data_IF_558160799950
#
_entry.id   IF_558160799950
#
_cell.length_a   1.000
_cell.length_b   1.000
_cell.length_c   1.000
_cell.angle_alpha   90.00
_cell.angle_beta   90.00
_cell.angle_gamma   90.00
#
_symmetry.space_group_name_H-M   'P 1'
#
loop_
_entity.id
_entity.type
_entity.pdbx_description
1 polymer ?
#
# COMPACT_ATOMS: atom_id res chain seq x y z
N UNK A 1 16.19 -43.97 -34.76
CA UNK A 1 15.23 -42.71 -34.67
C UNK A 1 15.08 -42.22 -32.76
N UNK A 2 15.50 -41.85 -32.30
CA UNK A 2 15.69 -42.06 -30.64
C UNK A 2 15.26 -40.67 -30.51
N UNK A 3 13.88 -40.62 -29.58
CA UNK A 3 12.78 -39.40 -29.35
C UNK A 3 14.23 -39.05 -28.29
N UNK A 4 14.31 -37.72 -27.81
CA UNK A 4 14.85 -37.03 -26.96
C UNK A 4 13.88 -36.82 -26.12
N UNK A 5 13.95 -37.58 -24.87
CA UNK A 5 12.47 -37.13 -23.82
C UNK A 5 13.47 -36.04 -23.08
N UNK A 6 12.87 -34.43 -23.42
CA UNK A 6 13.41 -33.84 -22.16
C UNK A 6 12.88 -34.06 -20.84
N UNK A 7 14.03 -33.21 -19.92
CA UNK A 7 13.39 -34.54 -18.86
C UNK A 7 12.17 -33.42 -18.24
N UNK A 8 11.27 -33.68 -17.55
CA UNK A 8 10.28 -33.00 -16.75
C UNK A 8 11.44 -32.14 -15.88
N UNK A 9 10.49 -30.73 -15.71
CA UNK A 9 11.10 -29.71 -14.74
C UNK A 9 10.93 -30.81 -13.14
N UNK A 10 11.95 -30.90 -12.32
CA UNK A 10 11.76 -30.84 -11.13
C UNK A 10 10.74 -30.19 -10.58
N UNK A 11 9.91 -30.98 -9.39
CA UNK A 11 8.52 -30.69 -8.84
C UNK A 11 9.33 -29.36 -7.88
N UNK A 12 8.61 -28.13 -7.73
CA UNK A 12 8.92 -26.74 -6.60
C UNK A 12 8.64 -27.24 -5.28
N UNK A 13 9.52 -26.93 -4.51
CA UNK A 13 10.12 -27.05 -3.17
C UNK A 13 8.74 -27.29 -2.59
N UNK A 14 8.23 -28.10 -1.65
CA UNK A 14 6.87 -27.61 -1.52
C UNK A 14 7.08 -26.80 -0.08
N UNK A 15 6.67 -25.84 -0.31
CA UNK A 15 6.55 -24.25 0.70
C UNK A 15 5.63 -24.87 1.77
N UNK A 16 6.39 -24.41 2.60
CA UNK A 16 5.97 -24.73 3.99
C UNK A 16 4.90 -23.56 4.43
N UNK A 17 3.62 -24.28 4.42
CA UNK A 17 2.43 -23.03 4.81
C UNK A 17 2.88 -22.06 6.23
N UNK A 18 2.82 -20.53 5.55
CA UNK A 18 2.66 -19.47 6.44
C UNK A 18 2.56 -19.66 8.13
N UNK A 19 1.18 -19.99 7.96
CA UNK A 19 0.87 -20.78 9.27
C UNK A 19 1.31 -21.50 9.90
N UNK A 20 2.06 -22.17 10.03
CA UNK A 20 3.06 -23.70 10.49
C UNK A 20 4.26 -22.62 10.68
N UNK A 21 5.08 -21.72 10.19
CA UNK A 21 6.34 -20.83 10.21
C UNK A 21 6.09 -20.27 11.59
N UNK A 22 4.25 -19.55 11.57
CA UNK A 22 4.27 -18.98 12.66
C UNK A 22 3.87 -19.82 14.30
N UNK A 23 3.42 -20.62 14.26
CA UNK A 23 3.55 -21.80 14.99
C UNK A 23 5.08 -22.22 15.42
N UNK A 24 5.78 -22.87 15.09
CA UNK A 24 7.32 -23.03 15.08
C UNK A 24 7.67 -21.45 15.64
N UNK A 25 7.57 -20.54 15.50
CA UNK A 25 7.97 -19.51 16.05
C UNK A 25 7.60 -19.13 17.45
N UNK A 26 6.82 -19.86 17.68
CA UNK A 26 5.96 -19.27 19.10
C UNK A 26 4.92 -17.82 19.00
N UNK A 27 4.72 -17.57 17.89
CA UNK A 27 4.10 -16.67 17.67
C UNK A 27 2.58 -16.79 17.79
N UNK A 28 2.28 -17.91 17.06
CA UNK A 28 0.50 -17.86 17.35
C UNK A 28 0.60 -19.62 17.53
N UNK A 29 -1.17 -19.72 18.49
CA UNK A 29 -1.14 -21.36 18.38
C UNK A 29 -1.58 -22.04 17.53
N UNK A 30 -1.46 -23.35 17.22
CA UNK A 30 -2.01 -24.26 15.70
C UNK A 30 -3.52 -23.95 15.97
N UNK A 31 -4.19 -23.35 16.71
CA UNK A 31 -5.78 -23.53 17.15
C UNK A 31 -5.99 -21.81 16.68
N UNK A 32 -5.25 -21.20 16.80
CA UNK A 32 -5.38 -19.40 16.20
C UNK A 32 -5.16 -19.36 14.83
N UNK A 33 -4.05 -20.35 14.37
CA UNK A 33 -3.81 -19.82 12.98
C UNK A 33 -5.01 -20.66 12.01
N UNK A 34 -5.50 -21.74 12.58
CA UNK A 34 -6.68 -22.38 12.04
C UNK A 34 -7.96 -21.67 11.84
N UNK A 35 -8.82 -21.13 12.66
CA UNK A 35 -9.14 -19.85 12.91
C UNK A 35 -9.19 -18.65 12.23
N UNK A 36 -7.98 -18.15 11.83
CA UNK A 36 -7.62 -17.33 11.22
C UNK A 36 -8.04 -17.50 9.73
N UNK A 37 -7.23 -18.81 9.42
CA UNK A 37 -7.15 -18.92 7.75
C UNK A 37 -8.55 -19.57 7.56
N UNK A 38 -9.83 -19.49 8.50
CA UNK A 38 -11.24 -19.78 7.95
C UNK A 38 -11.52 -18.71 7.75
N UNK A 39 -11.25 -17.49 8.65
CA UNK A 39 -11.65 -16.22 8.17
C UNK A 39 -11.07 -15.89 7.41
N UNK A 40 -9.85 -15.68 7.42
CA UNK A 40 -9.14 -15.18 6.32
C UNK A 40 -10.22 -15.38 4.48
N UNK A 41 -10.34 -16.89 4.86
CA UNK A 41 -11.19 -17.69 3.13
C UNK A 41 -12.32 -17.19 3.05
N UNK A 42 -12.89 -16.62 4.59
CA UNK A 42 -14.91 -16.05 4.10
C UNK A 42 -14.33 -14.43 3.99
N UNK A 43 -13.40 -13.83 4.37
CA UNK A 43 -12.88 -12.64 3.62
C UNK A 43 -12.35 -12.33 1.89
N UNK A 44 -12.57 -13.22 1.68
CA UNK A 44 -11.15 -13.64 0.35
C UNK A 44 -10.01 -12.87 0.37
N UNK A 45 -9.37 -12.63 1.61
CA UNK A 45 -7.86 -12.10 1.86
C UNK A 45 -6.88 -13.09 2.15
N UNK A 46 -5.82 -12.93 1.98
CA UNK A 46 -4.19 -13.55 2.35
C UNK A 46 -4.45 -13.90 4.18
N UNK A 47 -3.50 -14.92 4.25
CA UNK A 47 -3.34 -15.14 6.09
C UNK A 47 -2.86 -13.67 6.10
N UNK A 48 -1.13 -13.68 5.68
CA UNK A 48 -0.52 -12.33 5.79
C UNK A 48 -1.02 -11.33 6.02
N UNK A 49 -2.13 -10.71 5.46
CA UNK A 49 -2.57 -9.36 5.20
C UNK A 49 -3.35 -9.46 6.44
N UNK A 50 -4.52 -10.50 6.24
CA UNK A 50 -5.44 -10.47 7.79
C UNK A 50 -4.78 -10.19 8.94
N UNK A 51 -3.40 -11.04 9.35
CA UNK A 51 -2.29 -10.89 10.36
C UNK A 51 -1.91 -9.59 10.71
N UNK A 52 -1.44 -8.70 9.62
CA UNK A 52 -0.94 -6.98 9.32
C UNK A 52 -2.04 -6.40 9.97
N UNK A 53 -3.15 -6.53 9.23
CA UNK A 53 -4.53 -5.83 9.31
C UNK A 53 -5.07 -5.91 10.81
N UNK A 54 -4.74 -7.11 11.65
CA UNK A 54 -5.80 -7.19 13.41
C UNK A 54 -4.41 -7.24 13.81
N UNK A 55 -2.77 -6.67 13.44
CA UNK A 55 -2.10 -6.89 14.15
C UNK A 55 -1.57 -7.60 15.44
N UNK A 56 -1.88 -9.22 14.85
CA UNK A 56 -1.28 -10.29 15.83
C UNK A 56 -0.04 -10.74 15.30
N UNK A 57 0.58 -9.90 14.12
CA UNK A 57 1.93 -10.15 13.95
C UNK A 57 2.70 -8.83 13.69
N UNK A 58 3.77 -8.53 13.66
CA UNK A 58 4.46 -6.74 13.26
C UNK A 58 5.05 -7.51 11.48
N UNK A 59 4.58 -6.35 10.68
CA UNK A 59 5.83 -6.21 9.60
C UNK A 59 6.73 -7.07 9.71
N UNK A 60 7.79 -6.56 10.55
CA UNK A 60 9.08 -7.85 10.37
C UNK A 60 9.08 -8.87 10.90
N UNK A 61 8.05 -9.39 11.71
CA UNK A 61 7.79 -11.31 11.52
C UNK A 61 7.43 -11.49 10.36
N UNK A 62 6.38 -11.02 9.74
CA UNK A 62 5.71 -11.13 8.42
C UNK A 62 6.73 -11.24 7.01
N UNK A 63 7.61 -10.26 7.37
CA UNK A 63 8.35 -10.04 6.21
C UNK A 63 9.88 -11.37 6.29
N UNK A 64 9.58 -12.16 7.80
CA UNK A 64 10.82 -12.53 8.22
C UNK A 64 10.22 -14.68 7.89
N UNK A 65 8.99 -13.65 8.22
CA UNK A 65 8.24 -15.95 7.89
C UNK A 65 7.86 -16.08 6.37
N UNK A 66 7.65 -14.82 5.60
CA UNK A 66 7.75 -15.08 3.71
C UNK A 66 9.10 -15.06 3.58
N UNK A 67 10.35 -14.83 3.98
CA UNK A 67 11.12 -14.74 3.82
C UNK A 67 11.52 -16.34 3.99
N UNK A 68 11.38 -17.02 4.77
CA UNK A 68 11.10 -18.34 5.36
C UNK A 68 10.78 -19.52 4.36
N UNK A 69 9.49 -19.32 3.99
CA UNK A 69 8.61 -19.66 2.88
C UNK A 69 8.94 -19.32 1.64
N UNK A 70 9.21 -18.30 0.63
CA UNK A 70 9.84 -18.53 -0.18
C UNK A 70 11.46 -18.70 -0.64
N UNK A 71 11.97 -19.11 0.70
CA UNK A 71 13.70 -19.53 0.96
C UNK A 71 14.18 -18.20 0.05
N UNK A 72 13.84 -16.69 0.28
CA UNK A 72 15.01 -15.85 0.03
C UNK A 72 15.09 -15.40 1.11
N UNK A 73 16.08 -13.72 0.95
CA UNK A 73 16.49 -12.97 1.93
C UNK A 73 15.45 -11.89 2.65
N UNK A 74 15.52 -11.76 3.49
CA UNK A 74 14.96 -10.25 4.16
C UNK A 74 16.17 -9.90 4.07
N UNK A 75 15.15 -8.40 3.37
CA UNK A 75 16.41 -6.80 3.81
C UNK A 75 15.32 -5.73 4.04
N UNK A 76 16.02 -5.20 4.63
CA UNK A 76 15.28 -4.24 5.64
C UNK A 76 16.68 -2.53 5.49
N UNK A 77 15.82 -1.14 5.44
CA UNK A 77 16.83 0.06 6.21
C UNK A 77 17.30 -0.07 4.65
N UNK A 78 17.02 -0.41 3.97
CA UNK A 78 17.82 -0.06 1.87
C UNK A 78 17.13 1.35 1.55
N UNK A 79 16.39 1.89 2.10
CA UNK A 79 16.15 3.72 1.66
C UNK A 79 17.52 4.69 2.10
N UNK A 80 18.28 4.21 2.79
CA UNK A 80 19.61 4.68 2.80
C UNK A 80 20.58 5.36 1.95
N UNK A 81 20.64 4.01 0.88
CA UNK A 81 21.78 3.62 -0.12
C UNK A 81 21.40 4.33 -1.36
N UNK A 82 22.58 4.98 -2.17
CA UNK A 82 22.44 5.43 -3.42
C UNK A 82 22.25 4.34 -4.13
N UNK A 83 21.38 4.39 -5.47
CA UNK A 83 20.71 4.20 -6.31
C UNK A 83 20.88 4.73 -7.57
N UNK A 84 21.18 3.79 -8.78
CA UNK A 84 21.74 4.32 -10.34
C UNK A 84 20.45 4.75 -10.40
N UNK A 85 20.43 5.42 -11.81
CA UNK A 85 19.10 6.23 -12.61
C UNK A 85 18.25 4.92 -13.15
N UNK A 86 19.30 4.27 -14.22
CA UNK A 86 18.55 3.14 -14.71
C UNK A 86 18.75 1.77 -14.14
N UNK A 87 18.81 1.43 -12.93
CA UNK A 87 18.29 1.27 -11.62
C UNK A 87 16.89 1.11 -11.75
N UNK A 88 16.34 2.28 -11.81
CA UNK A 88 14.70 2.87 -10.89
C UNK A 88 14.42 2.98 -12.03
N UNK A 89 14.63 3.23 -13.11
CA UNK A 89 13.86 3.35 -14.67
C UNK A 89 13.62 1.99 -14.68
N UNK A 90 14.50 0.87 -14.56
CA UNK A 90 13.81 -0.77 -15.12
C UNK A 90 11.84 -0.77 -14.39
N UNK A 91 11.86 -0.13 -12.69
CA UNK A 91 10.62 -0.53 -12.63
C UNK A 91 9.99 0.92 -12.48
N UNK A 92 9.06 1.80 -13.48
CA UNK A 92 8.45 2.63 -13.18
C UNK A 92 7.47 3.14 -11.60
N UNK A 93 7.63 4.10 -11.34
CA UNK A 93 7.15 4.57 -9.91
C UNK A 93 5.70 3.98 -9.96
N UNK A 94 4.59 3.89 -10.67
CA UNK A 94 3.28 3.58 -10.58
C UNK A 94 3.35 1.96 -9.87
N UNK A 95 3.92 1.52 -11.22
CA UNK A 95 4.13 -0.29 -10.94
C UNK A 95 4.75 -0.19 -9.21
N UNK A 96 5.64 0.40 -8.97
CA UNK A 96 7.20 0.22 -7.37
C UNK A 96 6.09 0.68 -6.58
N UNK A 97 4.66 1.57 -7.06
CA UNK A 97 3.65 2.16 -5.46
C UNK A 97 2.75 0.84 -5.51
N UNK A 98 2.32 0.59 -6.53
CA UNK A 98 1.33 -0.55 -6.70
C UNK A 98 1.44 -1.63 -6.33
N UNK A 99 2.29 -2.18 -6.88
CA UNK A 99 2.82 -3.68 -6.13
C UNK A 99 4.01 -3.95 -5.12
N UNK A 100 3.85 -2.71 -4.62
CA UNK A 100 5.22 -2.64 -3.20
C UNK A 100 6.25 -3.12 -3.65
N UNK A 101 6.97 -2.94 -4.69
CA UNK A 101 8.23 -3.32 -5.32
C UNK A 101 8.88 -2.35 -5.12
N UNK A 102 10.86 -2.63 -5.22
CA UNK A 102 11.71 -1.43 -5.02
C UNK A 102 13.17 -2.25 -5.73
N UNK A 103 13.44 -1.94 -6.90
CA UNK A 103 14.93 -2.18 -7.73
C UNK A 103 16.17 -1.76 -6.93
N UNK A 104 16.72 -2.78 -6.23
CA UNK A 104 18.10 -2.82 -5.50
C UNK A 104 19.23 -2.46 -6.37
N UNK A 105 19.80 -3.80 -7.05
CA UNK A 105 20.76 -3.85 -8.15
C UNK A 105 20.44 -4.66 -9.10
N UNK A 106 21.12 -4.03 -10.02
CA UNK A 106 21.43 -4.55 -11.67
C UNK A 106 23.01 -4.89 -11.63
N UNK A 107 23.20 -6.56 -11.53
CA UNK A 107 24.25 -7.18 -11.35
C UNK A 107 24.61 -8.47 -12.63
N UNK A 108 25.31 -7.90 -13.74
CA UNK A 108 25.03 -9.47 -14.67
C UNK A 108 23.77 -10.15 -15.09
N UNK A 109 22.96 -9.24 -15.63
CA UNK A 109 21.67 -9.81 -16.01
C UNK A 109 20.71 -9.73 -14.82
N UNK A 110 21.20 -9.59 -13.65
CA UNK A 110 20.20 -10.02 -12.50
C UNK A 110 20.01 -8.89 -11.84
N UNK A 111 18.61 -8.50 -11.71
CA UNK A 111 17.87 -7.80 -10.96
C UNK A 111 17.05 -7.80 -9.69
N UNK A 112 18.31 -7.31 -8.36
CA UNK A 112 17.54 -7.80 -7.44
C UNK A 112 16.40 -6.78 -7.16
N UNK A 113 15.48 -7.25 -6.45
CA UNK A 113 14.25 -6.74 -6.12
C UNK A 113 13.69 -6.81 -4.64
N UNK A 114 13.20 -6.08 -4.11
CA UNK A 114 12.92 -5.92 -2.91
C UNK A 114 11.38 -5.75 -2.93
N UNK A 115 10.76 -6.64 -2.49
CA UNK A 115 9.10 -7.37 -2.42
C UNK A 115 8.54 -7.51 -1.17
N UNK A 116 7.20 -6.59 -0.90
CA UNK A 116 6.59 -6.56 0.07
C UNK A 116 5.84 -7.97 0.37
N UNK A 117 5.39 -8.60 -0.59
CA UNK A 117 4.53 -10.20 -1.27
C UNK A 117 5.63 -11.06 -2.56
N UNK A 118 6.07 -11.89 -1.93
CA UNK A 118 6.89 -12.68 -3.14
C UNK A 118 5.56 -13.43 -3.65
N UNK A 119 4.69 -13.66 -3.54
CA UNK A 119 3.21 -14.97 -3.93
C UNK A 119 2.99 -14.19 -5.65
N UNK A 120 3.02 -13.04 -5.81
CA UNK A 120 3.10 -12.35 -7.17
C UNK A 120 3.79 -13.25 -8.46
N UNK A 121 3.48 -13.98 -8.70
CA UNK A 121 4.61 -14.56 -9.91
C UNK A 121 4.03 -14.39 -11.34
N UNK A 122 3.13 -13.46 -11.62
CA UNK A 122 2.90 -13.02 -12.84
C UNK A 122 3.42 -11.60 -13.36
N UNK A 123 3.59 -10.84 -12.00
CA UNK A 123 4.27 -9.08 -12.37
C UNK A 123 5.73 -9.98 -12.48
N UNK A 124 6.18 -10.93 -11.67
CA UNK A 124 7.78 -11.12 -11.82
C UNK A 124 7.89 -11.73 -12.97
N UNK A 125 6.96 -12.20 -13.55
CA UNK A 125 7.33 -13.60 -14.89
C UNK A 125 7.30 -12.04 -15.57
N UNK A 126 6.48 -11.13 -15.99
CA UNK A 126 6.57 -9.64 -16.54
C UNK A 126 7.50 -9.29 -17.09
N UNK A 127 8.16 -8.63 -15.89
CA UNK A 127 9.37 -7.81 -15.53
C UNK A 127 10.54 -8.62 -15.82
N UNK A 128 10.27 -9.60 -15.93
CA UNK A 128 11.79 -10.96 -16.59
C UNK A 128 11.69 -10.35 -17.72
N UNK A 129 10.56 -11.00 -18.22
CA UNK A 129 10.26 -10.66 -19.38
C UNK A 129 9.83 -9.80 -20.48
N UNK A 130 10.01 -8.71 -20.02
CA UNK A 130 10.18 -7.14 -20.48
C UNK A 130 11.56 -6.73 -20.50
N UNK A 131 12.81 -7.16 -19.72
CA UNK A 131 13.91 -6.23 -19.61
C UNK A 131 15.00 -7.64 -19.64
N UNK A 132 14.77 -8.55 -20.13
CA UNK A 132 15.15 -10.03 -20.50
C UNK A 132 16.18 -10.06 -19.30
N UNK A 133 15.70 -10.01 -18.01
CA UNK A 133 16.58 -10.16 -16.67
C UNK A 133 16.16 -11.57 -16.07
N UNK A 134 17.13 -11.88 -15.38
CA UNK A 134 17.05 -12.57 -14.05
C UNK A 134 16.32 -11.61 -13.01
N UNK A 135 15.27 -12.12 -12.06
CA UNK A 135 14.94 -11.34 -10.68
C UNK A 135 15.76 -12.28 -9.54
N UNK A 136 16.11 -11.61 -8.51
CA UNK A 136 16.57 -12.12 -6.81
C UNK A 136 15.58 -10.96 -6.34
N UNK A 137 14.48 -12.20 -5.86
CA UNK A 137 13.67 -11.60 -4.64
C UNK A 137 14.57 -11.18 -3.55
N UNK A 138 13.96 -9.96 -2.89
CA UNK A 138 14.30 -10.16 -1.52
C UNK A 138 13.12 -9.61 -1.11
N UNK A 139 12.52 -10.25 0.29
CA UNK A 139 11.51 -10.16 1.56
C UNK A 139 11.41 -8.78 1.83
N UNK A 140 11.18 -7.45 1.81
CA UNK A 140 11.34 -6.13 2.90
C UNK A 140 9.57 -6.25 3.38
N UNK A 141 9.24 -5.33 4.61
CA UNK A 141 8.56 -5.08 4.71
C UNK A 141 8.29 -3.73 4.09
N UNK A 142 6.57 -3.26 3.96
CA UNK A 142 5.94 -2.66 3.16
C UNK A 142 6.75 -0.67 3.64
N UNK A 143 6.55 -0.73 4.34
CA UNK A 143 7.52 0.10 5.10
C UNK A 143 8.71 0.87 4.93
N UNK A 144 9.48 -0.54 4.69
CA UNK A 144 10.91 0.00 3.91
C UNK A 144 10.75 0.11 2.62
N UNK A 145 10.10 -0.44 1.72
CA UNK A 145 10.20 -0.21 0.82
C UNK A 145 9.37 0.95 0.34
N UNK A 146 8.19 1.44 0.55
CA UNK A 146 7.70 3.05 0.63
C UNK A 146 8.69 4.12 1.34
N UNK A 147 9.07 3.95 2.33
CA UNK A 147 10.29 5.16 2.38
C UNK A 147 11.16 4.68 1.20
N UNK A 148 11.88 3.85 0.32
CA UNK A 148 12.55 3.96 -0.73
C UNK A 148 12.30 5.03 -1.40
N UNK A 149 11.00 4.38 -2.20
CA UNK A 149 10.43 4.79 -2.77
C UNK A 149 10.04 6.21 -3.07
N UNK A 150 9.47 7.11 -1.44
CA UNK A 150 9.70 8.36 -1.42
C UNK A 150 10.74 8.95 -1.22
N UNK A 151 12.00 8.40 -0.98
CA UNK A 151 12.85 9.18 -1.11
C UNK A 151 13.78 8.87 -2.81
N UNK A 152 13.89 8.04 -3.42
CA UNK A 152 14.56 7.72 -4.48
C UNK A 152 13.48 8.12 -6.01
N UNK A 153 12.19 7.78 -5.65
CA UNK A 153 11.96 8.17 -6.65
C UNK A 153 11.39 9.50 -6.47
N UNK A 154 11.13 9.98 -5.59
CA UNK A 154 10.36 11.17 -5.03
C UNK A 154 11.48 12.87 -4.91
N UNK A 155 12.56 12.20 -4.24
CA UNK A 155 13.25 12.79 -3.43
C UNK A 155 12.96 13.74 -2.82
N UNK A 156 12.17 13.09 -1.59
CA UNK A 156 11.55 13.58 -0.38
C UNK A 156 12.29 13.15 0.67
N UNK A 157 12.51 14.03 1.48
CA UNK A 157 12.72 13.60 3.25
C UNK A 157 11.88 13.57 3.67
N UNK A 158 11.53 12.38 4.92
CA UNK A 158 10.17 12.26 5.56
C UNK A 158 10.42 13.89 6.72
N UNK A 159 9.77 14.91 6.65
CA UNK A 159 9.81 15.59 7.87
C UNK A 159 8.36 16.23 8.17
N UNK A 160 8.54 17.02 9.66
CA UNK A 160 7.15 17.03 9.60
C UNK A 160 6.69 18.73 9.98
N UNK A 161 5.49 18.75 9.61
CA UNK A 161 4.30 19.52 10.09
C UNK A 161 2.77 19.45 10.66
N UNK A 162 2.97 20.79 11.89
CA UNK A 162 1.34 20.33 12.74
C UNK A 162 0.15 21.91 11.75
N UNK A 163 -0.35 21.30 10.80
CA UNK A 163 -1.45 22.11 10.21
C UNK A 163 -3.05 21.15 10.05
N UNK A 164 -3.61 21.84 10.08
CA UNK A 164 -5.01 21.16 9.60
C UNK A 164 -5.34 21.02 8.25
N UNK A 165 -4.54 20.37 7.49
CA UNK A 165 -4.02 20.50 6.13
C UNK A 165 -4.93 18.89 5.57
N UNK A 166 -6.12 19.09 4.83
CA UNK A 166 -6.44 18.22 4.01
C UNK A 166 -6.18 18.14 2.29
N UNK A 167 -5.62 16.93 2.17
CA UNK A 167 -5.12 16.62 0.73
C UNK A 167 -6.62 15.88 0.21
N UNK A 168 -7.07 16.74 -1.16
CA UNK A 168 -7.90 16.55 -1.95
C UNK A 168 -7.64 16.12 -3.39
N UNK A 169 -7.72 14.93 -3.63
CA UNK A 169 -7.16 14.17 -4.71
C UNK A 169 -8.58 13.74 -5.52
N UNK A 170 -8.07 14.33 -6.61
CA UNK A 170 -9.51 14.79 -7.78
C UNK A 170 -8.58 14.94 -9.19
N UNK A 171 -9.01 14.44 -10.35
CA UNK A 171 -8.42 14.53 -11.62
C UNK A 171 -9.31 15.49 -12.28
N UNK A 172 -10.40 15.31 -11.98
CA UNK A 172 -11.46 16.69 -12.66
C UNK A 172 -11.36 17.79 -11.88
N UNK A 173 -11.01 18.69 -12.85
CA UNK A 173 -10.50 20.28 -12.40
C UNK A 173 -12.00 20.73 -11.72
N UNK A 174 -13.08 20.66 -12.23
CA UNK A 174 -14.00 21.55 -11.95
C UNK A 174 -14.58 21.20 -10.75
N UNK A 175 -14.71 19.47 -10.28
CA UNK A 175 -14.51 18.88 -8.99
C UNK A 175 -13.84 19.25 -7.98
N UNK A 176 -12.44 19.22 -8.41
CA UNK A 176 -11.09 19.53 -7.57
C UNK A 176 -11.46 20.83 -6.91
N UNK A 177 -12.04 21.79 -8.16
CA UNK A 177 -11.81 23.17 -7.74
C UNK A 177 -13.23 23.83 -6.50
N UNK A 178 -14.13 22.98 -7.11
CA UNK A 178 -15.94 23.00 -6.04
C UNK A 178 -15.36 22.56 -4.78
N UNK A 179 -14.64 21.35 -4.71
CA UNK A 179 -15.02 20.87 -3.29
C UNK A 179 -13.90 21.71 -2.69
N UNK A 180 -12.67 21.90 -3.43
CA UNK A 180 -11.86 22.74 -2.31
C UNK A 180 -11.74 24.41 -2.13
N UNK A 181 -12.76 24.83 -2.94
CA UNK A 181 -13.56 26.05 -2.24
C UNK A 181 -14.44 25.66 -1.15
N UNK A 182 -15.44 24.91 -1.30
CA UNK A 182 -16.31 24.25 -0.54
C UNK A 182 -15.35 24.73 1.29
N UNK A 183 -13.63 23.71 1.03
CA UNK A 183 -13.26 23.60 1.96
C UNK A 183 -12.38 24.72 2.89
N UNK A 184 -12.24 25.13 1.95
CA UNK A 184 -11.08 26.42 1.95
C UNK A 184 -12.32 27.69 3.23
N UNK A 185 -13.26 27.66 2.17
CA UNK A 185 -14.26 28.69 3.15
C UNK A 185 -14.49 28.14 4.40
N UNK A 186 -14.37 27.21 4.67
CA UNK A 186 -14.55 26.68 6.08
C UNK A 186 -12.90 26.48 7.11
N UNK A 187 -12.22 27.58 6.80
CA UNK A 187 -11.28 27.78 7.44
C UNK A 187 -9.64 26.34 7.20
N UNK A 188 -10.05 25.54 6.29
CA UNK A 188 -9.48 24.15 6.24
C UNK A 188 -8.30 24.99 4.98
N UNK A 189 -7.15 24.61 5.31
CA UNK A 189 -6.22 24.43 4.54
C UNK A 189 -5.89 23.37 3.49
N UNK A 190 -5.90 24.04 2.37
CA UNK A 190 -6.43 22.30 1.17
C UNK A 190 -5.17 22.54 0.67
N UNK A 191 -4.74 21.38 0.27
CA UNK A 191 -3.71 20.67 -0.76
C UNK A 191 -4.35 19.86 -1.86
N UNK A 192 -3.96 20.05 -2.95
CA UNK A 192 -4.96 19.47 -4.13
C UNK A 192 -3.51 18.07 -4.66
N UNK A 193 -3.97 17.29 -5.20
CA UNK A 193 -3.21 16.18 -6.09
C UNK A 193 -4.54 15.87 -7.08
N UNK A 194 -4.00 15.77 -8.50
CA UNK A 194 -4.36 15.29 -9.50
C UNK A 194 -4.91 14.18 -9.86
N UNK A 195 -4.25 13.11 -9.26
CA UNK A 195 -4.17 11.33 -9.55
C UNK A 195 -3.51 10.70 -7.83
N UNK A 196 -3.54 9.57 -7.50
CA UNK A 196 -2.99 8.85 -6.75
C UNK A 196 -1.28 8.74 -6.03
N UNK A 197 -0.95 9.10 -7.49
CA UNK A 197 0.75 9.26 -7.56
C UNK A 197 1.37 10.35 -7.19
N UNK A 198 0.26 11.77 -7.55
CA UNK A 198 0.24 12.75 -7.01
C UNK A 198 0.68 12.95 -5.57
N UNK A 199 -1.22 12.31 -4.90
CA UNK A 199 -1.33 12.75 -3.61
C UNK A 199 -0.23 11.50 -3.33
N UNK A 200 0.11 10.71 -3.68
CA UNK A 200 1.57 9.74 -2.85
C UNK A 200 2.93 10.34 -2.56
N UNK A 201 3.24 11.38 -3.73
CA UNK A 201 4.39 12.18 -3.80
C UNK A 201 3.79 13.18 -2.71
N UNK A 202 3.28 13.70 -2.70
CA UNK A 202 2.40 14.86 -1.26
C UNK A 202 2.65 14.49 0.06
N UNK A 203 2.08 13.53 0.17
CA UNK A 203 1.44 13.47 2.00
C UNK A 203 2.50 12.84 2.76
N UNK A 204 3.94 12.94 1.55
CA UNK A 204 5.22 12.51 2.98
C UNK A 204 5.71 14.30 3.59
N UNK A 205 5.48 15.47 2.47
CA UNK A 205 5.56 16.13 3.02
C UNK A 205 4.90 17.37 3.51
N UNK A 206 3.58 17.00 3.42
CA UNK A 206 2.36 17.86 3.87
C UNK A 206 1.97 17.00 5.17
N UNK A 207 1.65 15.55 5.30
CA UNK A 207 1.38 15.25 6.22
C UNK A 207 -0.24 15.53 6.62
N UNK A 208 -0.85 15.36 5.65
CA UNK A 208 -1.96 15.83 5.69
C UNK A 208 -2.80 15.40 6.86
N UNK A 209 -4.15 15.84 7.82
CA UNK A 209 -5.13 15.26 8.58
C UNK A 209 -6.06 14.41 8.29
N UNK A 210 -6.19 14.56 7.21
CA UNK A 210 -7.60 14.26 6.24
C UNK A 210 -7.10 13.88 4.60
N UNK A 211 -7.12 12.83 4.20
CA UNK A 211 -7.12 12.78 2.49
C UNK A 211 -8.97 12.39 2.28
N UNK A 212 -9.32 13.37 1.34
CA UNK A 212 -10.39 13.22 0.36
C UNK A 212 -9.76 12.62 -1.05
N UNK A 213 -10.60 11.80 -1.81
CA UNK A 213 -9.60 10.63 -2.68
C UNK A 213 -11.25 10.66 -3.64
N UNK A 214 -10.79 10.50 -4.64
CA UNK A 214 -11.90 10.22 -5.99
C UNK A 214 -11.46 8.88 -6.20
N UNK A 215 -12.54 8.11 -6.20
CA UNK A 215 -12.47 6.77 -6.30
C UNK A 215 -11.65 6.03 -7.71
N UNK A 216 -12.28 6.58 -9.12
CA UNK A 216 -11.52 6.75 -10.60
C UNK A 216 -11.03 7.44 -10.69
N UNK A 217 -9.29 7.18 -10.86
CA UNK A 217 -8.63 8.46 -11.58
C UNK A 217 -7.49 7.77 -11.97
N UNK A 218 -6.79 8.24 -12.85
CA UNK A 218 -5.74 7.87 -13.86
C UNK A 218 -4.36 7.59 -12.95
N UNK A 219 -3.60 6.77 -13.28
CA UNK A 219 -2.08 5.81 -12.77
C UNK A 219 -2.58 5.77 -11.27
N UNK A 220 -3.14 6.00 -10.18
CA UNK A 220 -3.57 5.25 -9.19
C UNK A 220 -5.29 5.30 -8.66
N UNK A 221 -5.45 4.59 -8.54
CA UNK A 221 -7.03 5.00 -8.13
C UNK A 221 -7.45 5.35 -6.24
N UNK A 222 -8.72 5.47 -6.08
CA UNK A 222 -8.58 5.84 -4.67
C UNK A 222 -8.28 4.68 -3.30
N UNK A 223 -8.58 3.60 -4.20
CA UNK A 223 -8.32 2.34 -3.45
C UNK A 223 -7.21 1.76 -3.40
N UNK A 224 -6.30 2.07 -4.61
CA UNK A 224 -4.76 1.39 -4.59
C UNK A 224 -4.19 2.50 -3.50
N UNK A 225 -4.65 4.09 -3.97
CA UNK A 225 -3.91 4.81 -2.67
C UNK A 225 -4.06 4.72 -1.45
N UNK A 226 -5.62 4.25 -1.00
CA UNK A 226 -5.50 3.99 0.35
C UNK A 226 -4.99 2.72 0.73
N UNK A 227 -5.00 1.74 -0.07
CA UNK A 227 -4.02 0.55 0.31
C UNK A 227 -2.60 0.54 0.58
N UNK A 228 -2.00 1.86 -0.65
CA UNK A 228 -0.68 2.40 -0.44
C UNK A 228 -0.36 3.05 1.11
N UNK A 229 -0.99 3.41 1.41
CA UNK A 229 -0.66 4.50 2.40
C UNK A 229 -1.55 3.66 3.65
N UNK A 230 -1.85 2.98 3.90
CA UNK A 230 -2.27 1.82 5.30
C UNK A 230 -1.38 1.55 5.39
N UNK A 231 -0.27 1.04 4.47
CA UNK A 231 0.77 0.38 4.92
C UNK A 231 2.13 1.14 5.44
N UNK A 232 2.12 2.50 5.60
CA UNK A 232 2.87 3.31 6.28
C UNK A 232 2.37 3.68 7.54
N UNK A 233 3.33 3.69 8.45
CA UNK A 233 2.95 3.45 9.94
C UNK A 233 2.09 4.77 10.11
N UNK A 234 3.08 5.86 9.82
CA UNK A 234 2.32 7.92 9.83
C UNK A 234 1.30 7.49 9.52
N UNK A 235 0.53 7.28 8.26
CA UNK A 235 -0.38 7.21 8.10
C UNK A 235 -1.38 6.02 8.23
N UNK A 236 -0.90 5.16 8.31
CA UNK A 236 -2.67 3.80 9.28
C UNK A 236 -3.17 4.22 9.35
N UNK A 237 -3.55 5.50 10.56
CA UNK A 237 -4.72 5.75 11.63
C UNK A 237 -5.38 7.24 10.56
N UNK A 238 -5.05 7.21 9.41
CA UNK A 238 -4.81 8.91 8.89
C UNK A 238 -6.41 8.71 8.40
N UNK A 239 -7.59 9.58 8.77
CA UNK A 239 -8.86 9.22 7.67
C UNK A 239 -8.78 9.45 6.57
N UNK A 240 -9.52 8.92 5.88
CA UNK A 240 -9.66 8.79 4.57
C UNK A 240 -11.31 8.84 3.73
N UNK A 241 -11.76 9.78 3.14
CA UNK A 241 -13.27 9.86 2.75
C UNK A 241 -13.17 9.27 1.44
N UNK A 242 -13.98 9.13 0.85
CA UNK A 242 -14.32 8.78 -0.57
C UNK A 242 -15.03 9.41 -1.41
N UNK A 243 -15.12 9.92 -2.54
CA UNK A 243 -15.80 10.05 -3.47
C UNK A 243 -15.87 9.29 -4.45
N UNK A 244 -17.07 9.30 -4.69
CA UNK A 244 -17.65 8.35 -5.38
C UNK A 244 -19.08 8.99 -6.15
N UNK A 245 -19.37 8.74 -7.70
CA UNK A 245 -20.70 8.70 -8.25
C UNK A 245 -21.68 7.71 -8.00
N UNK A 246 -21.48 6.62 -7.54
CA UNK A 246 -21.85 5.50 -7.30
C UNK A 246 -22.45 4.89 -6.03
N UNK A 247 -23.27 5.12 -5.09
CA UNK A 247 -23.33 4.87 -3.96
C UNK A 247 -24.66 3.89 -3.77
N UNK A 248 -24.58 2.23 -4.20
CA UNK A 248 -25.30 0.94 -3.79
C UNK A 248 -24.35 0.91 -2.29
N UNK A 249 -25.84 0.36 -1.60
CA UNK A 249 -25.40 0.37 -0.54
C UNK A 249 -24.62 -1.16 -0.12
N UNK A 250 -24.23 -1.96 -1.06
CA UNK A 250 -23.41 -2.66 -1.32
C UNK A 250 -21.60 -2.20 -1.54
N UNK A 251 -21.64 -0.79 -2.30
CA UNK A 251 -20.20 -0.17 -2.64
C UNK A 251 -19.73 0.81 -1.24
N UNK A 252 -20.96 1.04 -0.84
CA UNK A 252 -21.19 1.65 0.30
C UNK A 252 -20.18 0.83 1.38
N UNK A 253 -20.72 -0.60 1.79
CA UNK A 253 -20.23 -1.30 2.25
C UNK A 253 -18.46 -1.73 2.29
N UNK A 254 -18.42 -1.87 1.06
CA UNK A 254 -16.98 -2.37 0.38
C UNK A 254 -15.82 -1.03 1.25
N UNK A 255 -16.42 -0.29 0.96
CA UNK A 255 -15.51 1.35 0.96
C UNK A 255 -15.24 1.24 2.21
N UNK A 256 -16.57 1.08 3.26
CA UNK A 256 -15.70 1.49 4.81
C UNK A 256 -15.17 -0.53 5.81
N UNK A 257 -15.66 -1.34 4.35
CA UNK A 257 -14.51 -2.73 4.62
C UNK A 257 -13.06 -2.41 4.69
N UNK A 258 -12.71 -1.96 3.34
CA UNK A 258 -11.80 -1.48 3.15
C UNK A 258 -11.06 -0.59 3.42
N UNK A 259 -11.55 0.49 4.79
CA UNK A 259 -10.68 0.74 5.43
C UNK A 259 -10.72 2.43 5.08
N UNK A 260 -12.00 2.85 4.00
CA UNK A 260 -12.27 4.13 4.30
C UNK A 260 -12.64 4.55 5.62
N UNK A 261 -12.19 6.12 5.83
CA UNK A 261 -13.27 6.51 6.94
C UNK A 261 -15.04 6.89 7.13
N UNK A 262 -15.16 7.32 5.99
CA UNK A 262 -16.83 7.32 5.14
C UNK A 262 -16.44 7.72 3.69
N UNK A 263 -18.01 8.08 3.02
CA UNK A 263 -17.73 8.27 1.26
C UNK A 263 -18.57 9.67 1.62
N UNK A 264 -18.55 10.30 0.05
CA UNK A 264 -19.35 11.64 0.01
C UNK A 264 -19.68 11.07 -1.79
N UNK A 265 -20.59 11.43 -1.79
CA UNK A 265 -21.44 11.07 -3.49
C UNK A 265 -21.30 12.08 -4.25
N UNK A 266 -20.92 12.22 -5.20
CA UNK A 266 -21.26 13.18 -6.56
C UNK A 266 -22.23 13.32 -6.79
N UNK A 267 -23.29 14.25 -7.00
CA UNK A 267 -21.85 15.80 -7.30
C UNK A 267 -22.69 16.12 -5.57
N UNK A 268 -21.21 16.58 -5.31
CA UNK A 268 -20.42 16.49 -4.42
C UNK A 268 -21.62 17.89 -3.54
N UNK A 269 -22.39 17.69 -1.99
CA UNK A 269 -23.30 18.40 -1.58
C UNK A 269 -22.38 18.98 -0.58
N UNK A 270 -22.23 20.07 -0.33
CA UNK A 270 -21.68 21.26 0.94
C UNK A 270 -22.09 20.37 2.67
N UNK A 271 -23.19 20.25 2.38
CA UNK A 271 -23.41 19.90 3.92
C UNK A 271 -23.09 18.41 4.20
N UNK A 272 -23.04 17.44 2.94
CA UNK A 272 -22.58 16.07 3.29
C UNK A 272 -21.03 16.07 3.57
N UNK A 273 -20.39 16.32 2.69
CA UNK A 273 -18.80 16.69 2.73
C UNK A 273 -18.52 17.14 3.72
N UNK A 274 -19.18 18.31 4.36
CA UNK A 274 -18.61 19.45 5.72
C UNK A 274 -18.87 18.73 6.96
N UNK A 275 -20.05 17.52 6.63
CA UNK A 275 -20.46 16.49 7.82
C UNK A 275 -19.08 15.50 8.64
N UNK A 276 -19.03 15.13 7.24
CA UNK A 276 -17.86 14.09 7.36
C UNK A 276 -16.63 14.22 7.42
N UNK A 277 -16.18 15.70 7.01
CA UNK A 277 -14.84 16.33 7.79
C UNK A 277 -15.02 16.51 8.95
N UNK A 278 -15.74 16.94 9.22
CA UNK A 278 -16.18 17.35 10.96
C UNK A 278 -15.63 15.89 11.62
N UNK A 279 -16.59 15.00 11.63
CA UNK A 279 -16.41 14.02 11.44
C UNK A 279 -14.86 13.06 12.16
N UNK A 280 -14.35 13.20 11.02
CA UNK A 280 -12.85 12.94 10.71
C UNK A 280 -12.26 13.24 11.77
N UNK A 281 -11.88 14.65 11.86
CA UNK A 281 -11.16 15.87 12.67
C UNK A 281 -11.79 15.34 13.91
N UNK A 282 -12.92 15.18 14.75
CA UNK A 282 -13.37 14.97 15.48
C UNK A 282 -12.77 13.39 16.40
N UNK A 283 -12.94 12.21 15.05
CA UNK A 283 -12.37 11.25 15.29
C UNK A 283 -10.79 11.03 15.73
N UNK A 284 -10.51 11.72 15.01
CA UNK A 284 -8.50 12.09 15.45
C UNK A 284 -8.34 12.64 16.21
N UNK A 285 -8.95 13.85 16.94
CA UNK A 285 -8.89 14.06 18.11
C UNK A 285 -8.54 13.58 19.20
N UNK A 286 -9.57 12.71 19.29
CA UNK A 286 -10.52 11.56 20.21
C UNK A 286 -9.44 10.53 20.45
N UNK A 287 -8.69 10.02 19.38
CA UNK A 287 -7.43 8.82 19.07
C UNK A 287 -5.97 9.49 20.09
N UNK A 288 -5.70 10.99 19.29
CA UNK A 288 -4.80 11.10 19.85
C UNK A 288 -4.78 12.46 20.64
N UNK A 289 -5.95 12.79 21.07
CA UNK A 289 -5.68 14.16 22.32
C UNK A 289 -5.90 13.65 23.60
N UNK A 290 -5.50 12.01 24.15
CA UNK A 290 -5.17 11.72 24.76
C UNK A 290 -3.89 11.41 25.93
N UNK A 291 -2.60 11.61 24.57
CA UNK A 291 -1.27 11.39 24.89
C UNK A 291 -1.05 13.13 24.95
N UNK A 292 -1.22 13.34 25.96
CA UNK A 292 -0.79 15.46 26.13
C UNK A 292 -0.88 15.26 27.44
#
# INVERSE_FOLDING_TARGET
>A
MTADVKPSPAPAPIRKPLGEIFVERGLLTRSSVDRLIAHAKSKNIRLGELLEVIGLVTPEELAEALAIQYHVRKIGDFAKYSYQANVLSLIPIDMAVKHCIFPLKLDDGRLGLAVADPTTDHLFASISAQHNLKLVLYVATRLDINRAIARHYLGQTIGGGASKTILLVEDDQLSREMVAKILTRQGYQVETALDGMDAFSKIFTLKPKLVITDKVMPKLGGYEFLFAIRNIPEFRYMPVILMTAAATPDEEKEALEKGFFDFVLKPVKEIGLLTRVKRAFASREALYGKTA
#
